data_IF_567699390628
#
_entry.id   IF_567699390628
#
_cell.length_a   1.000
_cell.length_b   1.000
_cell.length_c   1.000
_cell.angle_alpha   90.00
_cell.angle_beta   90.00
_cell.angle_gamma   90.00
#
_symmetry.space_group_name_H-M   'P 1'
#
loop_
_entity.id
_entity.type
_entity.pdbx_description
1 polymer ?
#
# COMPACT_ATOMS: atom_id res chain seq x y z
N UNK A 1 -13.01 -10.87 -3.99
CA UNK A 1 -12.30 -9.81 -4.54
C UNK A 1 -11.46 -9.49 -3.48
N UNK A 2 -11.98 -9.61 -2.36
CA UNK A 2 -10.62 -9.13 -0.92
C UNK A 2 -9.69 -10.71 -1.42
N UNK A 3 -10.26 -11.71 -1.42
CA UNK A 3 -8.93 -12.52 -0.99
C UNK A 3 -7.87 -12.22 -2.35
N UNK A 4 -8.59 -12.23 -3.35
CA UNK A 4 -7.32 -11.87 -4.67
C UNK A 4 -6.45 -9.92 -4.02
N UNK A 5 -6.78 -9.10 -3.17
CA UNK A 5 -6.39 -8.33 -2.72
C UNK A 5 -5.58 -8.81 -1.91
N UNK A 6 -5.74 -9.84 -1.20
CA UNK A 6 -4.76 -10.31 0.06
C UNK A 6 -3.25 -10.49 -0.52
N UNK A 7 -3.68 -11.23 -1.93
CA UNK A 7 -2.71 -11.89 -2.35
C UNK A 7 -1.59 -11.15 -3.08
N UNK A 8 -2.66 -9.89 -3.71
CA UNK A 8 -1.96 -8.71 -4.48
C UNK A 8 -0.91 -8.03 -3.60
N UNK A 9 -1.36 -7.78 -1.65
CA UNK A 9 -0.66 -7.45 -1.50
C UNK A 9 1.24 -7.34 -1.02
N UNK A 10 0.79 -8.93 -0.83
CA UNK A 10 1.59 -9.67 -0.66
C UNK A 10 3.07 -9.39 -1.72
N UNK A 11 2.63 -10.13 -3.05
CA UNK A 11 2.72 -9.41 -4.42
C UNK A 11 3.63 -7.55 -4.16
N UNK A 12 3.00 -6.66 -3.98
CA UNK A 12 3.30 -5.30 -3.66
C UNK A 12 4.17 -5.00 -2.42
N UNK A 13 4.41 -6.08 -1.62
CA UNK A 13 5.81 -5.71 -0.61
C UNK A 13 6.79 -6.27 -0.39
N UNK A 14 6.82 -7.50 -1.37
CA UNK A 14 7.96 -8.06 -2.46
C UNK A 14 8.25 -7.29 -3.12
N UNK A 15 7.40 -6.57 -3.83
CA UNK A 15 8.10 -5.82 -5.08
C UNK A 15 8.52 -4.86 -4.65
N UNK A 16 8.08 -4.11 -3.83
CA UNK A 16 8.78 -3.11 -2.97
C UNK A 16 10.12 -3.01 -1.99
N UNK A 17 9.82 -4.56 -1.47
CA UNK A 17 11.83 -4.70 -0.65
C UNK A 17 12.73 -4.99 -1.92
N UNK A 18 11.97 -5.64 -2.85
CA UNK A 18 13.22 -5.72 -3.83
C UNK A 18 13.26 -4.60 -4.45
N UNK A 19 12.37 -3.61 -5.06
CA UNK A 19 12.80 -2.39 -5.58
C UNK A 19 14.01 -1.74 -4.53
N UNK A 20 13.77 -1.58 -3.33
CA UNK A 20 14.59 -1.13 -2.14
C UNK A 20 15.95 -1.23 -2.45
N UNK A 21 15.90 -2.65 -2.35
CA UNK A 21 17.58 -3.75 -2.65
C UNK A 21 17.76 -3.33 -3.51
N UNK A 22 17.40 -3.01 -4.96
CA UNK A 22 17.83 -2.75 -5.93
C UNK A 22 18.55 -1.36 -5.70
N UNK A 23 18.33 -0.03 -5.07
CA UNK A 23 18.74 1.21 -4.92
C UNK A 23 19.23 0.88 -3.84
N UNK A 24 19.58 0.30 -2.46
CA UNK A 24 20.34 0.05 -1.73
C UNK A 24 21.99 -0.30 -2.00
N UNK A 25 21.76 -1.32 -2.55
CA UNK A 25 22.87 -2.25 -2.67
C UNK A 25 23.88 -2.19 -4.05
N UNK A 26 22.61 -2.57 -5.09
CA UNK A 26 22.70 -2.14 -6.78
C UNK A 26 23.24 -1.36 -6.89
N UNK A 27 22.49 -0.03 -6.43
CA UNK A 27 22.79 1.43 -7.44
C UNK A 27 21.80 1.15 -8.26
N UNK A 28 20.89 0.40 -8.88
CA UNK A 28 20.66 0.41 -9.91
C UNK A 28 19.04 1.63 -9.23
N UNK A 29 19.24 2.86 -9.85
CA UNK A 29 18.57 4.11 -9.80
C UNK A 29 17.20 3.40 -10.63
N UNK A 30 17.29 3.74 -11.99
CA UNK A 30 17.18 3.88 -13.03
C UNK A 30 15.55 2.74 -12.75
N UNK A 31 16.05 1.67 -12.30
CA UNK A 31 15.29 0.18 -12.16
C UNK A 31 14.36 0.49 -11.47
N UNK A 32 14.66 1.08 -9.95
CA UNK A 32 13.71 1.62 -8.97
C UNK A 32 12.65 2.29 -9.25
N UNK A 33 13.03 3.53 -10.35
CA UNK A 33 12.06 4.37 -11.10
C UNK A 33 10.80 3.71 -11.47
N UNK A 34 11.44 2.94 -12.34
CA UNK A 34 10.54 2.24 -13.40
C UNK A 34 10.20 0.97 -13.11
N UNK A 35 10.18 0.02 -11.46
CA UNK A 35 9.12 -0.34 -10.73
C UNK A 35 7.70 0.32 -9.97
N UNK A 36 8.58 1.52 -8.84
CA UNK A 36 7.75 2.34 -8.81
C UNK A 36 6.49 3.07 -9.10
N UNK A 37 6.84 3.59 -10.19
CA UNK A 37 5.88 4.31 -10.89
C UNK A 37 4.51 3.41 -11.71
N UNK A 38 5.00 1.88 -12.17
CA UNK A 38 3.73 1.13 -12.53
C UNK A 38 2.91 0.39 -11.28
N UNK A 39 3.79 0.07 -9.91
CA UNK A 39 3.41 0.00 -8.97
C UNK A 39 2.49 0.82 -7.91
N UNK A 40 2.96 2.14 -8.87
CA UNK A 40 2.23 3.34 -8.10
C UNK A 40 0.59 3.57 -8.19
N UNK A 41 0.75 3.48 -9.88
CA UNK A 41 -0.27 3.47 -10.59
C UNK A 41 -1.67 2.00 -10.39
N UNK A 42 -1.22 1.08 -10.76
CA UNK A 42 -1.56 -0.24 -10.01
C UNK A 42 -2.31 -0.22 -9.03
N UNK A 43 -1.28 -0.39 -7.80
CA UNK A 43 -2.34 0.34 -6.55
C UNK A 43 -3.03 1.46 -6.32
N UNK A 44 -3.47 2.79 -6.90
CA UNK A 44 -4.26 2.96 -6.65
C UNK A 44 -5.59 2.92 -7.53
N UNK A 45 -5.28 2.19 -9.24
CA UNK A 45 -6.53 1.64 -9.53
C UNK A 45 -6.78 0.34 -8.69
N UNK A 46 -6.49 -0.29 -8.24
CA UNK A 46 -6.92 -1.20 -7.53
C UNK A 46 -7.76 -0.89 -6.12
N UNK A 47 -7.07 0.26 -5.26
CA UNK A 47 -7.92 0.88 -4.37
C UNK A 47 -9.55 1.40 -4.83
N UNK A 48 -9.38 2.34 -5.88
CA UNK A 48 -10.12 2.70 -6.51
C UNK A 48 -11.24 1.92 -6.66
N UNK A 49 -10.64 0.30 -7.38
CA UNK A 49 -11.72 -0.88 -7.78
C UNK A 49 -12.27 -0.83 -6.47
N UNK A 50 -11.35 -1.46 -5.67
CA UNK A 50 -11.74 -1.83 -4.03
C UNK A 50 -12.94 -0.96 -3.36
N UNK A 51 -12.52 0.43 -3.75
CA UNK A 51 -13.64 1.40 -2.76
C UNK A 51 -15.13 1.42 -3.35
N UNK A 52 -14.75 0.69 -5.12
CA UNK A 52 -16.38 1.05 -5.67
C UNK A 52 -17.02 -0.75 -5.79
N UNK A 53 -16.33 -1.83 -5.40
CA UNK A 53 -16.62 -3.15 -5.05
C UNK A 53 -17.00 -3.09 -3.51
N UNK A 54 -16.76 -2.20 -2.54
CA UNK A 54 -17.38 -2.34 -0.99
C UNK A 54 -18.15 -1.12 -0.88
N UNK A 55 -18.46 -0.53 -1.93
CA UNK A 55 -19.64 0.70 -1.48
C UNK A 55 -20.75 -0.02 -2.60
N UNK A 56 -20.24 -0.83 -3.73
CA UNK A 56 -22.24 -1.45 -4.29
C UNK A 56 -22.03 -2.61 -3.45
N UNK A 57 -21.25 -3.68 -2.83
CA UNK A 57 -21.85 -4.75 -2.53
C UNK A 57 -21.79 -4.89 -1.07
N UNK A 58 -21.63 -3.79 -0.48
CA UNK A 58 -21.37 -4.11 1.52
C UNK A 58 -20.88 -4.91 2.08
N UNK A 59 -19.97 -4.14 2.60
CA UNK A 59 -18.63 -5.08 3.40
C UNK A 59 -19.05 -5.67 4.30
N UNK A 60 -20.06 -5.16 5.21
CA UNK A 60 -20.65 -5.27 6.50
C UNK A 60 -21.78 -6.75 6.26
N UNK A 61 -22.77 -6.70 5.63
CA UNK A 61 -23.56 -7.69 5.54
C UNK A 61 -22.68 -9.11 4.91
N UNK A 62 -21.66 -9.07 4.06
CA UNK A 62 -20.90 -10.30 3.57
C UNK A 62 -20.15 -10.86 5.19
N UNK A 63 -19.06 -9.69 5.94
CA UNK A 63 -18.57 -10.29 7.12
C UNK A 63 -19.35 -10.65 7.91
N UNK A 64 -20.59 -10.01 8.09
CA UNK A 64 -21.43 -10.95 9.33
C UNK A 64 -21.88 -11.83 8.91
N UNK A 65 -22.38 -12.32 7.28
CA UNK A 65 -22.27 -13.76 7.00
C UNK A 65 -21.41 -14.70 7.12
N UNK A 66 -20.48 -14.63 7.02
CA UNK A 66 -19.26 -15.31 7.13
C UNK A 66 -18.86 -15.73 9.28
N UNK A 67 -19.20 -14.62 9.58
CA UNK A 67 -18.68 -14.62 10.96
C UNK A 67 -20.18 -15.10 12.16
N UNK A 68 -21.35 -15.17 11.20
CA UNK A 68 -22.32 -15.83 12.06
C UNK A 68 -22.96 -14.75 12.84
N UNK A 69 -23.39 -13.43 13.01
CA UNK A 69 -23.92 -12.10 13.29
C UNK A 69 -23.85 -11.41 12.77
N UNK A 70 -23.05 -10.46 13.85
CA UNK A 70 -22.73 -8.86 13.71
C UNK A 70 -21.52 -8.54 13.92
N UNK A 71 -20.84 -7.83 13.47
CA UNK A 71 -19.68 -7.24 13.15
C UNK A 71 -19.26 -6.62 14.41
N UNK A 72 -18.24 -7.45 15.05
CA UNK A 72 -17.42 -7.28 16.23
C UNK A 72 -16.91 -6.05 16.65
N UNK A 73 -16.70 -5.83 17.68
CA UNK A 73 -15.85 -4.41 17.92
C UNK A 73 -14.36 -4.30 18.03
N UNK A 74 -13.61 -5.80 17.77
CA UNK A 74 -12.60 -6.10 17.51
C UNK A 74 -12.44 -5.84 15.74
N UNK A 75 -13.57 -6.34 15.10
CA UNK A 75 -13.36 -6.50 13.62
C UNK A 75 -13.43 -5.03 13.01
N UNK A 76 -14.32 -4.09 14.04
CA UNK A 76 -14.21 -2.24 13.96
C UNK A 76 -13.19 -1.38 13.81
N UNK A 77 -12.33 -2.25 15.55
CA UNK A 77 -11.29 -1.24 15.86
C UNK A 77 -9.96 -2.03 14.93
N UNK A 78 -10.08 -3.13 13.92
CA UNK A 78 -8.83 -3.39 13.39
C UNK A 78 -9.15 -2.43 12.09
N UNK A 79 -10.32 -2.48 11.78
CA UNK A 79 -10.92 -1.63 9.97
C UNK A 79 -10.61 0.32 10.54
N UNK A 80 -10.50 0.44 11.51
CA UNK A 80 -10.05 1.98 11.71
C UNK A 80 -8.43 2.31 11.86
N UNK A 81 -7.56 0.89 12.60
CA UNK A 81 -6.32 0.95 12.11
C UNK A 81 -5.94 0.91 10.96
N UNK A 82 -6.71 0.04 9.90
CA UNK A 82 -6.23 -0.32 8.67
C UNK A 82 -5.97 0.78 7.81
N UNK A 83 -7.53 1.61 8.11
CA UNK A 83 -8.01 3.14 7.70
C UNK A 83 -6.95 3.79 7.64
N UNK A 84 -7.15 4.08 9.00
CA UNK A 84 -5.39 5.29 9.01
C UNK A 84 -4.25 5.13 8.24
N UNK A 85 -3.59 3.62 8.38
CA UNK A 85 -2.40 3.96 7.32
C UNK A 85 -2.69 3.59 5.98
N UNK A 86 -4.23 3.02 5.80
CA UNK A 86 -4.32 3.03 3.72
C UNK A 86 -4.43 4.93 3.76
N UNK A 87 -4.85 5.60 4.54
CA UNK A 87 -5.79 6.81 3.91
C UNK A 87 -3.76 7.64 4.11
N UNK A 88 -3.26 7.45 5.20
CA UNK A 88 -1.75 7.83 5.05
C UNK A 88 -0.73 7.75 3.77
N UNK A 89 -1.01 6.10 3.47
CA UNK A 89 -0.36 6.17 2.44
C UNK A 89 -0.56 6.21 0.84
N UNK A 90 -2.21 6.22 0.64
CA UNK A 90 -2.50 6.67 -0.33
C UNK A 90 -2.31 8.28 -0.48
N UNK A 91 -2.06 9.02 0.23
CA UNK A 91 -1.26 10.40 0.14
C UNK A 91 -0.20 10.73 0.41
N UNK A 92 0.57 9.77 1.49
CA UNK A 92 2.12 10.21 0.79
C UNK A 92 2.43 9.76 0.25
N UNK A 93 2.26 8.26 -0.68
CA UNK A 93 3.00 7.80 -1.95
C UNK A 93 2.96 8.03 -3.18
N UNK A 94 1.91 9.08 -3.68
CA UNK A 94 2.08 9.76 -4.54
C UNK A 94 2.71 11.05 -4.78
N UNK A 95 3.00 11.61 -3.25
CA UNK A 95 3.55 12.83 -2.73
C UNK A 95 5.21 12.52 -3.17
N UNK A 96 5.85 11.44 -2.44
CA UNK A 96 7.04 10.94 -2.66
C UNK A 96 7.17 10.47 -4.24
N UNK A 97 6.17 9.98 -4.86
CA UNK A 97 6.52 9.86 -6.18
C UNK A 97 6.94 10.72 -6.94
N UNK A 98 5.71 11.79 -7.05
CA UNK A 98 5.47 12.70 -7.86
C UNK A 98 6.81 13.92 -7.62
N UNK A 99 7.55 13.51 -6.10
CA UNK A 99 8.10 13.99 -6.11
C UNK A 99 9.77 14.03 -6.46
N UNK A 100 9.88 12.80 -6.59
CA UNK A 100 11.05 12.14 -6.76
C UNK A 100 11.16 12.45 -8.23
N UNK A 101 9.92 12.05 -8.89
CA UNK A 101 9.94 12.26 -10.44
C UNK A 101 10.22 13.25 -10.90
N UNK A 102 9.80 14.54 -10.15
CA UNK A 102 10.11 16.08 -10.84
C UNK A 102 11.46 16.21 -10.07
N UNK A 103 12.28 15.86 -8.75
CA UNK A 103 13.26 16.13 -8.38
C UNK A 103 14.70 15.60 -8.91
N UNK A 104 14.25 14.46 -9.20
CA UNK A 104 15.91 13.53 -9.92
C UNK A 104 15.66 14.12 -11.16
N UNK A 105 17.40 14.00 -11.67
CA UNK A 105 17.34 14.70 -13.10
C UNK A 105 17.51 13.40 -13.75
N UNK A 106 17.93 13.91 -15.32
CA UNK A 106 18.35 12.74 -15.94
C UNK A 106 19.91 12.56 -16.27
N UNK A 107 20.70 11.68 -16.31
CA UNK A 107 20.84 10.11 -15.78
C UNK A 107 20.23 10.47 -14.18
N UNK A 108 19.45 9.45 -13.98
CA UNK A 108 18.68 9.20 -12.46
C UNK A 108 19.80 8.89 -11.35
N UNK A 109 20.41 9.90 -10.25
CA UNK A 109 21.36 9.87 -9.51
C UNK A 109 20.83 10.36 -8.28
N UNK A 110 21.67 10.38 -7.11
CA UNK A 110 21.48 11.04 -5.91
C UNK A 110 21.88 12.32 -6.39
N UNK A 111 22.03 13.27 -5.37
CA UNK A 111 21.98 14.62 -5.26
C UNK A 111 21.28 15.72 -4.27
N UNK A 112 20.99 16.92 -4.59
CA UNK A 112 20.37 17.63 -4.01
C UNK A 112 18.83 16.80 -3.23
N UNK A 113 18.03 16.49 -3.98
CA UNK A 113 16.67 15.94 -3.67
C UNK A 113 16.90 14.71 -2.82
N UNK A 114 18.21 13.92 -2.49
CA UNK A 114 17.89 12.96 -1.95
C UNK A 114 18.12 13.01 -0.44
N UNK A 115 18.40 14.33 0.17
CA UNK A 115 17.88 14.31 1.55
C UNK A 115 16.57 14.31 1.86
N UNK A 116 15.45 15.10 0.84
CA UNK A 116 14.10 14.74 1.14
C UNK A 116 13.82 13.71 0.95
N UNK A 117 14.02 13.27 -0.18
CA UNK A 117 13.20 11.85 -0.89
C UNK A 117 13.81 10.36 0.12
N UNK A 118 14.94 10.40 1.01
CA UNK A 118 15.18 9.14 1.38
C UNK A 118 14.32 9.30 2.53
N UNK A 119 14.49 10.17 3.52
CA UNK A 119 13.31 9.83 4.95
C UNK A 119 12.41 9.60 4.33
N UNK A 120 11.65 10.29 3.56
CA UNK A 120 9.81 10.20 3.32
C UNK A 120 9.60 9.35 2.49
N UNK A 121 10.87 8.59 1.57
CA UNK A 121 10.49 7.20 0.78
C UNK A 121 10.36 6.08 2.09
N UNK A 122 11.23 6.20 3.24
CA UNK A 122 11.12 5.37 4.54
C UNK A 122 10.05 5.15 5.26
N UNK A 123 9.69 6.52 5.77
CA UNK A 123 8.62 6.41 6.25
C UNK A 123 7.20 6.07 5.64
N UNK A 124 6.79 6.37 3.90
CA UNK A 124 6.14 5.70 3.13
C UNK A 124 6.16 4.14 2.88
N UNK A 125 7.24 3.95 2.96
CA UNK A 125 7.85 2.18 2.67
C UNK A 125 7.06 1.33 3.93
N UNK A 126 7.34 2.25 5.23
CA UNK A 126 7.14 1.47 6.53
C UNK A 126 5.82 1.68 6.35
N UNK A 127 4.89 2.54 6.40
CA UNK A 127 3.28 3.35 6.13
C UNK A 127 2.33 1.71 5.21
N UNK A 128 3.54 1.61 3.95
CA UNK A 128 2.38 0.62 3.04
C UNK A 128 2.72 -0.41 3.36
N UNK A 129 3.91 -0.59 4.18
CA UNK A 129 3.87 -2.38 4.57
C UNK A 129 3.18 -2.48 6.30
N UNK A 130 2.54 -1.29 6.62
CA UNK A 130 1.55 -1.63 8.01
C UNK A 130 0.38 -1.27 7.88
N UNK A 131 -0.02 -0.72 5.89
CA UNK A 131 -1.45 -0.57 5.68
C UNK A 131 -1.55 -2.50 5.11
N UNK A 132 -0.69 -3.13 4.21
CA UNK A 132 -0.67 -4.21 3.92
C UNK A 132 -0.72 -4.94 5.01
N UNK A 133 0.07 -5.38 6.36
CA UNK A 133 -0.45 -6.11 7.77
C UNK A 133 -1.52 -5.77 8.53
N UNK A 134 -2.01 -4.92 8.49
CA UNK A 134 -3.31 -4.25 8.90
C UNK A 134 -4.25 -4.59 8.58
N UNK A 135 -4.15 -5.05 6.88
CA UNK A 135 -5.59 -5.36 6.09
C UNK A 135 -5.17 -7.14 6.58
N UNK A 136 -4.45 -7.55 6.33
CA UNK A 136 -4.61 -8.80 6.35
C UNK A 136 -4.93 -9.31 8.26
N UNK A 137 -4.93 -8.54 9.10
CA UNK A 137 -5.28 -8.80 9.96
C UNK A 137 -7.02 -8.45 9.92
N UNK A 138 -7.19 -7.41 9.62
CA UNK A 138 -8.89 -6.92 9.18
C UNK A 138 -9.40 -7.77 8.55
N UNK A 139 -9.03 -8.71 7.28
CA UNK A 139 -9.34 -9.74 6.59
C UNK A 139 -9.15 -11.23 7.03
N UNK A 140 -8.94 -11.45 7.92
CA UNK A 140 -8.55 -12.30 9.08
C UNK A 140 -9.78 -12.46 9.85
N UNK A 141 -9.78 -11.04 10.76
CA UNK A 141 -10.58 -11.46 11.88
C UNK A 141 -12.18 -11.09 11.05
N UNK A 142 -12.18 -10.57 9.55
CA UNK A 142 -13.72 -10.35 9.31
C UNK A 142 -14.49 -11.58 8.41
N UNK A 143 -13.37 -11.97 7.90
CA UNK A 143 -13.93 -13.45 6.83
C UNK A 143 -13.22 -14.36 7.08
N UNK A 144 -12.74 -14.39 7.74
CA UNK A 144 -11.88 -16.24 8.59
C UNK A 144 -12.07 -16.74 9.35
N UNK A 145 -12.11 -15.74 10.92
CA UNK A 145 -12.15 -16.25 11.98
C UNK A 145 -13.91 -15.82 12.44
#
# INVERSE_FOLDING_TARGET
MLDLLILIMVIVVVALSWSVYQVKYRRRFALHKWVQIPLGIALLAAVFIFELDIRINGWQDRAAAEVGGHVSAAVWTSLVIHLFFAITTLLLWPIVLIRAVRGFGNPIRPGKHSSWHLPWARVAAVDLVATAVTGWIFYALAFVF
#
